data_IF_351556168989
#
_entry.id   IF_351556168989
#
_cell.length_a   1.000
_cell.length_b   1.000
_cell.length_c   1.000
_cell.angle_alpha   90.00
_cell.angle_beta   90.00
_cell.angle_gamma   90.00
#
_symmetry.space_group_name_H-M   'P 1'
#
loop_
_entity.id
_entity.type
_entity.pdbx_description
1 polymer ?
#
# COMPACT_ATOMS: atom_id res chain seq x y z
N UNK A 1 89.13 15.86 -56.45
CA UNK A 1 89.34 14.71 -55.16
C UNK A 1 88.44 14.25 -54.67
N UNK A 2 88.04 12.91 -54.74
CA UNK A 2 87.12 11.92 -54.42
C UNK A 2 87.14 12.39 -52.75
N UNK A 3 85.91 12.13 -51.82
CA UNK A 3 85.19 11.17 -50.98
C UNK A 3 83.81 11.73 -50.85
N UNK A 4 83.36 10.51 -50.05
CA UNK A 4 81.79 10.45 -50.40
C UNK A 4 81.29 10.53 -48.98
N UNK A 5 79.77 11.00 -49.12
CA UNK A 5 78.29 9.98 -48.30
C UNK A 5 78.63 9.55 -47.32
N UNK A 6 78.28 10.39 -45.99
CA UNK A 6 78.09 9.45 -44.53
C UNK A 6 76.67 8.89 -44.52
N UNK A 7 75.94 8.21 -44.92
CA UNK A 7 74.81 7.15 -44.08
C UNK A 7 75.05 7.25 -43.22
N UNK A 8 73.55 7.74 -42.17
CA UNK A 8 73.23 7.71 -41.08
C UNK A 8 71.84 7.35 -41.00
N UNK A 9 71.34 6.07 -40.33
CA UNK A 9 70.41 5.24 -40.58
C UNK A 9 69.07 5.35 -40.65
N UNK A 10 68.60 4.79 -41.59
CA UNK A 10 66.66 4.69 -41.01
C UNK A 10 66.49 3.48 -40.47
N UNK A 11 66.60 3.27 -39.23
CA UNK A 11 65.92 2.50 -38.33
C UNK A 11 65.41 2.53 -36.85
N UNK A 12 63.90 3.47 -37.13
CA UNK A 12 62.84 3.13 -35.96
C UNK A 12 61.85 3.75 -36.20
N UNK A 13 61.21 3.67 -37.53
CA UNK A 13 59.29 3.32 -37.72
C UNK A 13 59.03 2.40 -37.33
N UNK A 14 59.39 1.08 -37.41
CA UNK A 14 58.65 -0.38 -37.28
C UNK A 14 58.50 -0.23 -36.01
N UNK A 15 59.54 0.07 -34.93
CA UNK A 15 59.35 -0.64 -33.59
C UNK A 15 58.78 0.29 -32.56
N UNK A 16 58.59 1.66 -32.77
CA UNK A 16 57.78 2.41 -32.63
C UNK A 16 56.40 2.25 -32.71
N UNK A 17 56.59 1.79 -33.93
CA UNK A 17 54.48 1.44 -34.68
C UNK A 17 54.37 0.19 -34.08
N UNK A 18 55.04 -0.76 -33.37
CA UNK A 18 55.03 -1.74 -33.06
C UNK A 18 54.73 -1.31 -31.46
N UNK A 19 55.28 -0.96 -30.82
CA UNK A 19 55.10 -0.13 -29.64
C UNK A 19 53.90 0.77 -28.85
N UNK A 20 53.48 1.53 -29.98
CA UNK A 20 52.48 1.91 -29.81
C UNK A 20 51.07 1.31 -30.17
N UNK A 21 51.06 0.22 -31.03
CA UNK A 21 49.80 -1.00 -31.09
C UNK A 21 49.80 -1.42 -30.05
N UNK A 22 50.61 -2.33 -29.11
CA UNK A 22 50.62 -2.85 -28.21
C UNK A 22 50.70 -1.99 -26.81
N UNK A 23 50.40 -0.73 -26.96
CA UNK A 23 50.20 0.15 -25.55
C UNK A 23 48.53 0.17 -26.14
N UNK A 24 48.13 0.36 -27.66
CA UNK A 24 46.91 1.00 -27.48
C UNK A 24 46.16 -0.41 -27.32
N UNK A 25 46.49 -1.47 -27.37
CA UNK A 25 46.20 -2.97 -27.45
C UNK A 25 46.20 -3.44 -26.05
N UNK A 26 46.88 -2.97 -25.01
CA UNK A 26 46.73 -3.15 -23.47
C UNK A 26 45.96 -2.16 -22.76
N UNK A 27 46.13 -1.07 -23.41
CA UNK A 27 44.99 0.35 -22.58
C UNK A 27 43.67 -0.41 -23.30
N UNK A 28 43.13 -0.94 -24.67
CA UNK A 28 41.85 -1.04 -24.89
C UNK A 28 41.02 -2.49 -23.64
N UNK A 29 42.22 -3.37 -23.19
CA UNK A 29 42.15 -4.68 -22.98
C UNK A 29 41.57 -4.16 -21.51
N UNK A 30 43.11 -3.21 -20.86
CA UNK A 30 42.28 -2.81 -19.54
C UNK A 30 41.26 -1.99 -19.61
N UNK A 31 40.58 -0.85 -20.47
CA UNK A 31 38.96 -0.27 -20.58
C UNK A 31 38.17 -1.48 -20.55
N UNK A 32 38.12 -2.63 -21.22
CA UNK A 32 37.57 -3.92 -20.88
C UNK A 32 37.11 -4.17 -19.66
N UNK A 33 37.94 -4.58 -19.25
CA UNK A 33 38.16 -5.23 -17.86
C UNK A 33 37.70 -4.27 -16.98
N UNK A 34 38.06 -2.83 -16.71
CA UNK A 34 37.21 -2.00 -15.91
C UNK A 34 35.82 -1.59 -16.27
N UNK A 35 35.27 -1.77 -17.50
CA UNK A 35 34.01 -1.74 -17.89
C UNK A 35 33.59 -2.90 -17.55
N UNK A 36 33.71 -4.37 -17.75
CA UNK A 36 33.03 -5.26 -17.41
C UNK A 36 32.97 -5.30 -15.89
N UNK A 37 34.18 -5.19 -14.78
CA UNK A 37 34.52 -4.76 -13.53
C UNK A 37 33.18 -3.57 -12.78
N UNK A 38 32.82 -2.84 -13.46
CA UNK A 38 32.03 -1.94 -13.21
C UNK A 38 30.39 -2.22 -13.59
N UNK A 39 30.11 -3.21 -14.64
CA UNK A 39 28.95 -4.12 -15.31
C UNK A 39 28.51 -5.18 -14.03
N UNK A 40 29.91 -5.48 -13.71
CA UNK A 40 29.70 -6.74 -12.83
C UNK A 40 29.25 -6.21 -11.47
N UNK A 41 29.79 -5.08 -11.10
CA UNK A 41 29.49 -4.50 -10.19
C UNK A 41 27.84 -4.32 -10.09
N UNK A 42 27.79 -3.15 -10.88
CA UNK A 42 26.20 -3.01 -11.03
C UNK A 42 25.51 -3.81 -11.00
N UNK A 43 25.19 -5.54 -12.22
CA UNK A 43 24.74 -6.38 -11.68
C UNK A 43 24.43 -6.83 -10.68
N UNK A 44 25.68 -7.21 -9.90
CA UNK A 44 25.33 -7.43 -8.54
C UNK A 44 25.15 -6.65 -7.46
N UNK A 45 25.12 -5.48 -7.71
CA UNK A 45 24.95 -5.08 -6.94
C UNK A 45 22.74 -4.94 -7.18
N UNK A 46 22.39 -4.84 -8.65
CA UNK A 46 21.38 -4.74 -8.39
C UNK A 46 20.27 -5.70 -8.67
N UNK A 47 21.16 -7.10 -8.36
CA UNK A 47 21.34 -8.38 -8.01
C UNK A 47 20.58 -8.54 -5.98
N UNK A 48 20.81 -7.18 -5.33
CA UNK A 48 20.96 -6.99 -4.11
C UNK A 48 19.66 -7.53 -3.39
N UNK A 49 18.58 -8.04 -4.62
CA UNK A 49 17.23 -8.65 -3.95
C UNK A 49 16.86 -9.28 -4.76
N UNK A 50 17.32 -10.47 -5.12
CA UNK A 50 16.70 -11.66 -6.48
C UNK A 50 15.95 -12.51 -5.46
N UNK A 51 16.06 -12.70 -4.38
CA UNK A 51 15.29 -13.65 -3.62
C UNK A 51 14.69 -12.54 -2.21
N UNK A 52 14.65 -12.14 -1.93
CA UNK A 52 14.33 -10.94 -0.40
C UNK A 52 12.91 -10.27 -0.54
N UNK A 53 12.60 -9.91 0.18
CA UNK A 53 11.76 -8.64 0.19
C UNK A 53 12.36 -7.42 0.03
N UNK A 54 12.30 -6.20 -0.05
CA UNK A 54 12.52 -5.09 0.10
C UNK A 54 11.71 -4.30 1.12
N UNK A 55 12.38 -3.55 1.85
CA UNK A 55 12.05 -2.73 3.16
C UNK A 55 11.60 -1.19 2.53
N UNK A 56 10.43 -0.80 2.27
CA UNK A 56 9.80 0.25 1.62
C UNK A 56 10.37 1.16 1.04
N UNK A 57 10.73 2.58 0.92
CA UNK A 57 11.54 3.61 0.44
C UNK A 57 13.41 3.33 0.38
N UNK A 58 13.41 2.77 1.44
CA UNK A 58 14.75 2.39 2.09
C UNK A 58 15.30 1.19 1.39
N UNK A 59 14.90 1.12 0.78
CA UNK A 59 15.45 -0.55 -0.14
C UNK A 59 16.30 -1.33 0.25
N UNK A 60 16.39 -1.94 1.93
CA UNK A 60 17.07 -2.87 2.73
C UNK A 60 16.32 -3.86 2.58
N UNK A 61 16.99 -4.90 1.88
CA UNK A 61 16.56 -6.21 1.07
C UNK A 61 16.34 -6.89 2.79
N UNK A 62 15.65 -7.67 2.91
CA UNK A 62 15.71 -9.08 3.71
C UNK A 62 15.35 -10.27 3.40
N UNK A 63 16.04 -11.01 4.10
CA UNK A 63 15.14 -12.99 3.73
C UNK A 63 13.49 -12.91 3.42
N UNK A 64 12.54 -13.68 3.12
CA UNK A 64 11.13 -13.99 3.26
C UNK A 64 10.97 -14.55 4.54
N UNK A 65 11.99 -15.57 5.02
CA UNK A 65 11.97 -15.94 6.33
C UNK A 65 11.81 -14.45 7.22
N UNK A 66 11.97 -13.61 7.54
CA UNK A 66 12.35 -12.39 8.32
C UNK A 66 11.24 -11.58 8.26
N UNK A 67 10.48 -11.75 7.22
CA UNK A 67 8.68 -10.87 7.05
C UNK A 67 8.09 -11.85 8.34
N UNK A 68 7.93 -10.82 8.87
CA UNK A 68 6.41 -11.55 10.12
C UNK A 68 7.03 -12.77 10.81
N UNK A 69 7.86 -12.60 11.03
CA UNK A 69 8.95 -13.41 12.40
C UNK A 69 8.72 -12.89 13.54
N UNK A 70 8.46 -11.39 13.63
CA UNK A 70 8.28 -11.03 15.22
C UNK A 70 9.02 -9.89 15.89
N UNK A 71 10.21 -9.56 15.04
CA UNK A 71 11.81 -9.00 15.11
C UNK A 71 11.42 -7.76 14.01
N UNK A 72 11.68 -6.78 14.03
CA UNK A 72 11.93 -5.48 13.62
C UNK A 72 13.19 -5.71 12.40
N UNK A 73 13.30 -5.86 11.54
CA UNK A 73 14.05 -5.82 10.51
C UNK A 73 14.49 -4.93 9.97
N UNK A 74 13.10 -4.30 9.29
CA UNK A 74 12.66 -2.85 8.80
C UNK A 74 12.88 -1.91 9.82
N UNK A 75 13.38 -0.50 9.00
CA UNK A 75 13.51 0.65 10.00
C UNK A 75 12.59 1.37 10.82
N UNK A 76 11.19 1.28 9.53
CA UNK A 76 10.18 1.27 9.84
C UNK A 76 8.81 0.45 10.22
N UNK A 77 9.65 -1.06 10.45
CA UNK A 77 8.58 -2.31 11.03
C UNK A 77 7.61 -2.39 9.80
N UNK A 78 7.71 -2.39 8.74
CA UNK A 78 7.14 -2.92 7.75
C UNK A 78 7.05 -4.27 7.65
N UNK A 79 8.22 -5.14 8.07
CA UNK A 79 8.10 -6.58 8.06
C UNK A 79 7.02 -7.16 9.24
N UNK A 80 6.80 -6.03 9.95
CA UNK A 80 5.77 -6.75 11.34
C UNK A 80 4.63 -6.25 11.04
N UNK A 81 4.67 -4.93 10.31
CA UNK A 81 2.86 -4.45 10.35
C UNK A 81 1.82 -5.16 9.20
N UNK A 82 2.51 -5.36 8.22
CA UNK A 82 1.52 -6.50 7.19
C UNK A 82 1.88 -7.76 7.30
N UNK A 83 1.47 -8.49 7.94
CA UNK A 83 1.82 -10.08 8.28
C UNK A 83 -0.12 -10.30 7.53
N UNK A 84 -0.73 -9.60 7.75
CA UNK A 84 -2.20 -10.02 7.07
C UNK A 84 -3.24 -9.25 6.07
N UNK A 85 -3.63 -10.18 5.48
CA UNK A 85 -4.66 -9.24 4.11
C UNK A 85 -6.23 -9.80 4.26
N UNK A 86 -6.69 -9.09 4.22
CA UNK A 86 -8.01 -9.47 3.67
C UNK A 86 -7.86 -9.54 1.59
N UNK A 87 -8.69 -10.94 1.61
CA UNK A 87 -8.37 -11.60 0.18
C UNK A 87 -9.87 -11.30 -0.87
N UNK A 88 -10.26 -11.08 -1.96
CA UNK A 88 -11.03 -11.43 -2.72
C UNK A 88 -12.64 -10.28 -2.09
N UNK A 89 -13.81 -10.70 -3.09
CA UNK A 89 -14.54 -10.31 -2.55
C UNK A 89 -15.96 -10.79 -1.10
N UNK A 90 -14.74 -11.91 -0.73
CA UNK A 90 -15.74 -12.69 0.60
C UNK A 90 -14.69 -12.23 1.60
N UNK A 91 -13.46 -11.10 1.91
CA UNK A 91 -12.94 -10.58 2.65
C UNK A 91 -12.41 -12.32 3.08
N UNK A 92 -11.64 -13.27 2.70
CA UNK A 92 -10.88 -14.45 3.41
C UNK A 92 -9.69 -13.84 3.74
N UNK A 93 -9.19 -13.90 5.08
CA UNK A 93 -7.78 -13.51 5.42
C UNK A 93 -6.96 -14.47 5.55
N UNK A 94 -5.92 -14.03 4.86
CA UNK A 94 -4.38 -14.81 4.32
C UNK A 94 -3.25 -13.99 5.79
N UNK A 95 -2.23 -14.67 5.55
CA UNK A 95 -1.31 -14.59 7.07
C UNK A 95 -0.20 -14.84 6.01
N UNK A 96 0.91 -14.18 6.32
CA UNK A 96 1.92 -14.49 5.09
C UNK A 96 2.62 -15.53 5.94
N UNK A 97 3.55 -16.65 5.17
CA UNK A 97 4.16 -17.67 5.83
C UNK A 97 5.33 -17.58 5.45
N UNK A 98 6.35 -17.11 6.85
CA UNK A 98 7.31 -17.02 6.85
C UNK A 98 8.39 -18.24 6.45
N UNK A 99 7.81 -19.45 6.32
CA UNK A 99 8.55 -20.95 6.05
C UNK A 99 8.57 -21.28 4.79
N UNK A 100 7.45 -20.83 3.90
CA UNK A 100 7.48 -21.61 2.95
C UNK A 100 7.07 -20.05 1.55
N UNK A 101 7.13 -18.90 2.38
CA UNK A 101 6.87 -17.61 1.31
C UNK A 101 5.68 -17.65 1.03
N UNK A 102 5.25 -16.07 0.51
CA UNK A 102 3.86 -15.76 0.02
C UNK A 102 2.80 -16.00 1.28
N UNK A 103 1.10 -15.82 0.74
CA UNK A 103 0.07 -15.37 0.90
C UNK A 103 -0.45 -16.56 1.43
N UNK A 104 -1.07 -17.15 2.53
CA UNK A 104 -1.81 -18.74 2.30
C UNK A 104 -3.48 -18.50 3.69
N UNK A 105 -4.32 -19.10 3.26
CA UNK A 105 -5.35 -18.62 3.91
C UNK A 105 -5.45 -19.45 4.96
N UNK A 106 -6.02 -18.32 6.39
CA UNK A 106 -5.76 -18.88 7.78
C UNK A 106 -7.25 -19.43 8.14
N UNK A 107 -6.71 -20.66 8.37
CA UNK A 107 -7.66 -21.83 8.47
C UNK A 107 -8.62 -21.54 10.00
N UNK A 108 -10.21 -21.74 9.88
CA UNK A 108 -11.08 -21.73 11.23
C UNK A 108 -11.45 -22.64 12.20
N UNK A 109 -9.85 -23.64 12.26
CA UNK A 109 -10.20 -24.28 13.26
C UNK A 109 -9.12 -23.55 14.65
N UNK A 110 -10.25 -23.81 15.53
CA UNK A 110 -9.72 -23.16 17.01
C UNK A 110 -9.98 -21.17 16.75
N UNK A 111 -10.30 -21.09 15.89
CA UNK A 111 -10.94 -19.60 15.40
C UNK A 111 -11.79 -19.05 16.33
N UNK A 112 -11.37 -17.58 17.11
CA UNK A 112 -12.20 -16.84 17.94
C UNK A 112 -12.62 -15.50 17.40
N UNK A 113 -13.35 -14.91 18.31
CA UNK A 113 -13.33 -13.48 18.29
C UNK A 113 -12.32 -12.77 18.86
N UNK A 114 -11.55 -12.74 19.77
CA UNK A 114 -10.39 -12.76 20.00
C UNK A 114 -9.19 -12.53 18.99
N UNK A 115 -9.25 -13.37 18.28
CA UNK A 115 -8.21 -13.47 17.05
C UNK A 115 -8.86 -12.78 16.05
N UNK A 116 -9.64 -12.80 15.76
CA UNK A 116 -10.57 -11.70 14.77
C UNK A 116 -10.59 -10.58 15.61
N UNK A 117 -10.07 -10.29 16.81
CA UNK A 117 -10.17 -8.36 16.96
C UNK A 117 -8.71 -8.22 16.96
N UNK A 118 -7.60 -9.02 17.05
CA UNK A 118 -6.28 -8.68 16.86
C UNK A 118 -5.73 -8.76 14.98
N UNK A 119 -6.43 -9.96 14.59
CA UNK A 119 -6.33 -9.70 12.96
C UNK A 119 -6.70 -8.27 12.71
N UNK A 120 -7.56 -8.07 12.75
CA UNK A 120 -7.94 -6.58 12.72
C UNK A 120 -7.48 -5.30 12.98
N UNK A 121 -7.11 -5.39 14.36
CA UNK A 121 -5.68 -3.99 14.68
C UNK A 121 -4.80 -4.75 13.91
N UNK A 122 -3.61 -5.55 13.65
CA UNK A 122 -2.79 -5.96 12.98
C UNK A 122 -3.14 -5.38 11.35
N UNK A 123 -4.78 -5.45 10.82
CA UNK A 123 -4.90 -4.73 9.60
C UNK A 123 -5.36 -2.96 9.76
N UNK A 124 -4.76 -2.68 11.34
CA UNK A 124 -4.58 -1.31 10.81
C UNK A 124 -6.25 -0.46 11.75
N UNK A 125 -7.30 -1.51 11.94
CA UNK A 125 -8.94 -1.05 12.30
C UNK A 125 -8.63 -1.26 14.24
N UNK A 126 -9.34 -0.47 14.88
CA UNK A 126 -9.36 -0.78 16.27
C UNK A 126 -10.70 -2.03 16.51
N UNK A 127 -9.95 -2.02 17.69
CA UNK A 127 -10.63 -3.57 18.07
C UNK A 127 -12.23 -3.41 17.84
N UNK A 128 -12.96 -2.10 18.64
CA UNK A 128 -13.86 -1.83 19.14
C UNK A 128 -15.25 -1.95 17.59
N UNK A 129 -14.01 -2.12 16.57
CA UNK A 129 -14.86 -1.63 15.18
C UNK A 129 -15.17 -3.10 14.57
N UNK A 130 -14.63 -4.06 15.37
CA UNK A 130 -14.65 -5.81 15.03
C UNK A 130 -15.80 -6.07 14.90
N UNK A 131 -16.71 -6.30 13.70
CA UNK A 131 -18.14 -6.73 13.19
C UNK A 131 -17.97 -8.32 13.96
N UNK A 132 -16.87 -9.09 12.87
CA UNK A 132 -17.02 -10.99 13.04
C UNK A 132 -16.11 -11.37 12.24
N UNK A 133 -16.01 -12.51 12.38
CA UNK A 133 -15.84 -13.44 11.83
C UNK A 133 -16.10 -14.79 11.35
N UNK A 134 -16.48 -15.09 10.21
CA UNK A 134 -16.69 -16.39 9.53
C UNK A 134 -16.18 -17.69 9.62
N UNK A 135 -16.83 -18.22 8.39
CA UNK A 135 -15.92 -19.65 7.52
C UNK A 135 -16.09 -19.36 6.20
N UNK A 136 -15.43 -19.77 5.56
CA UNK A 136 -15.83 -20.02 4.01
C UNK A 136 -15.08 -21.14 3.80
N UNK A 137 -15.53 -22.02 2.72
CA UNK A 137 -14.44 -23.11 2.09
C UNK A 137 -13.57 -22.34 0.67
N UNK A 138 -12.43 -22.75 1.08
CA UNK A 138 -11.40 -22.22 0.02
C UNK A 138 -10.07 -23.06 0.00
N UNK A 139 -9.72 -23.90 -1.37
CA UNK A 139 -8.81 -24.54 -1.54
C UNK A 139 -7.66 -24.27 -1.89
N UNK A 140 -6.69 -24.19 -1.58
CA UNK A 140 -4.77 -23.94 -1.02
C UNK A 140 -4.74 -25.31 -0.71
N UNK A 141 -3.06 -25.23 -1.67
CA UNK A 141 -2.19 -26.38 -1.06
C UNK A 141 -1.65 -26.14 0.22
N UNK A 142 -1.43 -24.76 0.54
CA UNK A 142 -0.94 -24.91 2.43
C UNK A 142 -1.92 -23.66 2.48
N UNK A 143 -2.21 -23.69 4.06
CA UNK A 143 -2.64 -22.90 5.16
C UNK A 143 -1.73 -22.11 6.21
N UNK A 144 -2.33 -21.54 6.60
CA UNK A 144 -1.86 -21.40 8.16
C UNK A 144 -2.85 -21.22 9.29
N UNK A 145 -2.65 -21.74 10.54
CA UNK A 145 -3.09 -23.13 11.38
C UNK A 145 -2.82 -22.24 12.55
N UNK A 146 -4.02 -21.96 13.90
CA UNK A 146 -3.89 -21.85 15.01
C UNK A 146 -2.68 -22.75 15.51
N UNK A 147 -1.46 -22.74 16.61
CA UNK A 147 -1.11 -22.94 17.41
C UNK A 147 -1.43 -23.90 18.20
N UNK A 148 -1.53 -25.27 19.05
CA UNK A 148 -2.12 -25.98 20.10
C UNK A 148 -1.59 -25.36 21.52
N UNK A 149 -0.87 -24.29 21.56
CA UNK A 149 -0.79 -23.33 22.39
C UNK A 149 -1.07 -21.63 22.06
N UNK A 150 -1.70 -21.19 21.25
CA UNK A 150 -1.96 -20.12 21.08
C UNK A 150 -2.33 -19.11 22.42
N UNK A 151 -1.70 -18.11 22.72
CA UNK A 151 -1.92 -17.35 23.64
C UNK A 151 -2.08 -15.57 22.99
N UNK A 152 -3.61 -15.49 23.29
CA UNK A 152 -4.50 -14.22 23.31
C UNK A 152 -3.28 -12.60 23.01
N UNK A 153 -2.65 -12.81 24.19
CA UNK A 153 -1.47 -11.39 24.44
C UNK A 153 -0.22 -11.90 23.78
N UNK A 154 -0.16 -12.81 22.67
CA UNK A 154 0.98 -12.74 21.72
C UNK A 154 0.94 -12.39 20.30
N UNK A 155 1.79 -11.48 19.92
CA UNK A 155 1.34 -11.07 18.40
C UNK A 155 0.84 -12.63 17.46
N UNK A 156 -0.22 -11.99 16.56
CA UNK A 156 -1.37 -13.26 15.99
C UNK A 156 -0.36 -13.93 15.31
N UNK A 157 1.12 -13.43 14.87
CA UNK A 157 2.49 -14.17 13.96
C UNK A 157 2.81 -15.16 14.02
N UNK A 158 3.30 -15.01 15.64
CA UNK A 158 3.39 -15.93 16.49
C UNK A 158 2.90 -17.55 16.69
N UNK A 159 1.28 -16.98 16.85
CA UNK A 159 0.61 -17.68 16.89
C UNK A 159 0.16 -18.79 15.51
N UNK A 160 0.31 -18.56 14.46
CA UNK A 160 0.37 -19.36 13.28
C UNK A 160 1.78 -20.09 12.78
N UNK A 161 1.08 -21.52 12.42
CA UNK A 161 1.90 -22.27 11.72
C UNK A 161 1.58 -23.03 10.22
N UNK A 162 2.65 -23.20 9.62
CA UNK A 162 2.34 -23.80 8.19
C UNK A 162 1.81 -24.92 8.32
N UNK A 163 0.57 -25.32 7.75
CA UNK A 163 0.29 -26.77 7.69
C UNK A 163 -0.06 -26.52 5.96
N UNK A 164 -0.02 -28.23 5.65
CA UNK A 164 -0.54 -28.44 4.09
C UNK A 164 -2.00 -29.15 4.02
N UNK A 165 -2.86 -29.00 5.04
CA UNK A 165 -3.92 -29.34 5.31
C UNK A 165 -4.41 -28.28 6.44
N UNK A 166 -6.48 -28.09 6.08
CA UNK A 166 -7.40 -27.48 6.90
C UNK A 166 -8.54 -28.46 7.18
N UNK A 167 -9.06 -28.53 7.70
CA UNK A 167 -10.27 -29.15 8.12
C UNK A 167 -11.48 -29.11 7.00
N UNK A 168 -11.48 -29.43 6.61
CA UNK A 168 -12.82 -29.85 5.42
C UNK A 168 -12.31 -28.57 4.68
N UNK A 169 -11.38 -27.95 4.34
CA UNK A 169 -10.91 -26.65 4.04
C UNK A 169 -11.41 -25.49 4.51
N UNK A 170 -11.79 -25.55 5.65
CA UNK A 170 -12.61 -23.97 6.20
C UNK A 170 -11.70 -23.33 6.61
N UNK A 171 -11.74 -21.92 5.87
CA UNK A 171 -11.01 -20.71 5.65
C UNK A 171 -11.42 -19.86 6.82
N UNK A 172 -10.91 -18.78 7.66
CA UNK A 172 -11.70 -17.58 8.22
C UNK A 172 -11.96 -16.28 6.86
N UNK A 173 -13.20 -15.80 7.25
CA UNK A 173 -13.76 -14.28 6.51
C UNK A 173 -13.72 -13.29 8.06
N UNK A 174 -13.08 -12.58 7.74
CA UNK A 174 -12.97 -11.56 8.89
C UNK A 174 -13.67 -10.07 8.01
N UNK A 175 -14.36 -9.35 9.20
CA UNK A 175 -14.99 -8.32 9.13
C UNK A 175 -14.59 -7.92 9.96
N UNK A 176 -13.85 -6.58 10.03
CA UNK A 176 -13.13 -5.65 11.10
C UNK A 176 -13.92 -4.53 11.21
N UNK A 177 -14.64 -4.05 10.11
CA UNK A 177 -15.84 -2.92 10.37
C UNK A 177 -17.50 -3.02 9.61
N UNK A 178 -17.93 -2.34 9.43
CA UNK A 178 -19.34 -2.35 9.34
C UNK A 178 -19.28 -0.94 7.88
N UNK A 179 -18.65 -1.29 6.84
CA UNK A 179 -18.82 -0.20 6.09
C UNK A 179 -19.82 -0.59 5.06
N UNK A 180 -19.61 0.37 4.02
CA UNK A 180 -20.54 0.29 2.20
C UNK A 180 -21.63 0.66 2.64
N UNK A 181 -22.64 0.64 3.96
CA UNK A 181 -23.97 0.33 4.15
C UNK A 181 -24.60 1.86 3.58
N UNK A 182 -26.06 1.47 2.98
CA UNK A 182 -26.76 3.00 3.23
C UNK A 182 -28.26 2.25 3.25
N UNK A 183 -28.41 2.81 4.72
CA UNK A 183 -29.80 2.75 4.92
C UNK A 183 -31.21 3.07 3.18
N UNK A 184 -31.21 4.20 2.61
CA UNK A 184 -31.50 4.16 1.49
C UNK A 184 -30.86 4.61 0.60
N UNK A 185 -31.46 3.38 -0.83
CA UNK A 185 -31.18 3.12 -1.81
C UNK A 185 -31.13 4.40 -2.73
N UNK A 186 -30.26 4.46 -3.73
CA UNK A 186 -29.79 6.12 -4.92
C UNK A 186 -30.96 5.71 -5.52
N UNK A 187 -31.75 6.93 -5.77
CA UNK A 187 -32.56 6.72 -7.07
C UNK A 187 -31.80 6.20 -8.22
N UNK A 188 -32.81 5.75 -9.51
CA UNK A 188 -31.65 4.98 -10.49
C UNK A 188 -31.04 5.92 -11.33
N UNK A 189 -30.29 6.36 -11.71
CA UNK A 189 -29.09 6.36 -12.99
C UNK A 189 -30.11 8.03 -13.74
N UNK A 190 -29.20 8.63 -13.38
CA UNK A 190 -29.84 10.15 -13.53
C UNK A 190 -28.07 10.43 -14.46
N UNK A 191 -28.42 11.03 -15.90
CA UNK A 191 -27.11 11.47 -16.79
C UNK A 191 -28.02 13.53 -16.14
N UNK A 192 -26.87 13.97 -15.87
CA UNK A 192 -27.15 15.35 -15.21
C UNK A 192 -27.02 15.97 -13.81
N UNK A 193 -26.81 14.51 -13.24
CA UNK A 193 -26.79 14.78 -11.93
C UNK A 193 -28.24 15.26 -10.84
N UNK A 194 -28.19 14.45 -9.14
CA UNK A 194 -29.79 15.32 -8.94
C UNK A 194 -28.89 15.44 -7.53
N UNK A 195 -29.71 15.99 -7.06
CA UNK A 195 -29.19 16.38 -5.13
C UNK A 195 -29.46 15.30 -4.54
N UNK A 196 -28.95 14.82 -3.74
CA UNK A 196 -28.46 13.33 -3.45
C UNK A 196 -29.62 13.62 -1.73
N UNK A 197 -30.25 12.44 -1.74
CA UNK A 197 -30.89 12.61 -0.51
C UNK A 197 -30.56 12.29 0.66
N UNK A 198 -30.54 12.83 1.73
CA UNK A 198 -29.74 13.04 2.83
C UNK A 198 -28.86 11.33 3.17
N UNK A 199 -28.33 11.19 4.12
CA UNK A 199 -27.71 9.98 4.18
C UNK A 199 -27.86 9.07 2.90
N UNK A 200 -28.12 9.31 1.71
CA UNK A 200 -27.59 8.18 0.25
C UNK A 200 -26.04 8.15 0.51
N UNK A 201 -25.35 8.69 0.76
CA UNK A 201 -24.00 8.64 0.85
C UNK A 201 -23.42 9.44 2.01
N UNK A 202 -23.45 8.01 3.23
CA UNK A 202 -23.23 8.48 4.42
C UNK A 202 -21.62 8.49 4.30
N UNK A 203 -20.86 7.94 3.70
CA UNK A 203 -19.75 8.26 3.66
C UNK A 203 -18.65 9.41 3.00
N UNK A 204 -19.54 10.64 2.72
CA UNK A 204 -18.93 11.50 1.69
C UNK A 204 -18.73 12.36 2.74
N UNK A 205 -17.66 12.88 2.57
CA UNK A 205 -17.43 14.38 3.57
C UNK A 205 -17.29 15.41 2.69
N UNK A 206 -17.07 16.68 3.00
CA UNK A 206 -16.84 17.88 2.82
C UNK A 206 -15.69 18.42 3.47
N UNK A 207 -14.24 19.17 2.65
CA UNK A 207 -12.97 19.60 3.29
C UNK A 207 -13.08 20.86 3.27
N UNK A 208 -12.95 21.52 4.28
CA UNK A 208 -12.67 23.52 4.50
C UNK A 208 -11.82 23.50 4.70
N UNK A 209 -11.22 24.95 3.75
CA UNK A 209 -10.54 25.83 4.44
C UNK A 209 -10.69 27.34 4.43
N UNK A 210 -10.35 28.34 5.65
CA UNK A 210 -10.81 28.92 5.98
C UNK A 210 -11.94 29.46 5.61
N UNK A 211 -13.05 28.86 6.00
CA UNK A 211 -14.45 28.70 5.72
C UNK A 211 -14.88 28.75 4.33
N UNK A 212 -14.43 27.91 3.57
CA UNK A 212 -14.43 27.43 2.09
C UNK A 212 -14.50 26.16 1.42
N UNK A 213 -15.33 25.33 0.79
CA UNK A 213 -15.09 24.27 0.68
C UNK A 213 -14.01 24.03 -0.74
N UNK A 214 -13.29 23.07 -0.50
CA UNK A 214 -12.07 22.69 -1.35
C UNK A 214 -12.34 21.35 -1.82
N UNK A 215 -12.24 20.59 -1.20
CA UNK A 215 -12.13 19.21 -1.65
C UNK A 215 -13.40 18.26 -0.87
N UNK A 216 -13.48 16.86 -1.56
CA UNK A 216 -14.23 15.94 -0.90
C UNK A 216 -13.59 15.14 -0.10
N UNK A 217 -14.17 14.65 0.38
CA UNK A 217 -13.49 12.88 0.82
C UNK A 217 -14.28 11.86 1.14
N UNK A 218 -13.39 10.59 1.65
CA UNK A 218 -14.56 9.76 2.37
C UNK A 218 -14.26 8.85 3.53
N UNK A 219 -15.15 8.91 4.40
CA UNK A 219 -15.12 8.01 5.84
C UNK A 219 -14.53 6.95 5.28
N UNK A 220 -13.58 6.47 6.14
CA UNK A 220 -12.69 5.01 5.58
C UNK A 220 -13.08 4.36 7.28
N UNK A 221 -12.81 5.08 8.69
CA UNK A 221 -13.05 4.63 10.26
C UNK A 221 -13.60 5.59 10.22
N UNK A 222 -14.25 5.48 11.98
CA UNK A 222 -14.49 6.62 12.63
C UNK A 222 -12.95 8.15 12.65
N UNK A 223 -11.89 7.77 12.68
CA UNK A 223 -11.16 8.95 12.70
C UNK A 223 -10.77 9.23 11.26
N UNK A 224 -10.47 8.17 10.42
CA UNK A 224 -9.63 8.02 9.02
C UNK A 224 -10.26 9.01 7.76
N UNK A 225 -10.39 9.89 7.16
CA UNK A 225 -10.96 10.67 5.56
C UNK A 225 -9.64 10.23 5.04
N UNK A 226 -10.24 9.42 3.48
CA UNK A 226 -9.08 9.50 2.92
C UNK A 226 -9.62 10.63 1.59
N UNK A 227 -9.07 11.29 1.13
CA UNK A 227 -9.08 12.23 -0.01
C UNK A 227 -7.86 12.32 -1.42
N UNK A 228 -7.78 13.25 -2.04
CA UNK A 228 -6.92 13.26 -3.02
C UNK A 228 -5.82 13.79 -2.62
N UNK A 229 -4.51 13.47 -3.35
CA UNK A 229 -2.80 14.01 -2.25
C UNK A 229 -3.20 15.54 -2.96
N UNK A 230 -3.46 15.91 -4.29
CA UNK A 230 -3.82 16.75 -5.04
C UNK A 230 -4.70 18.12 -3.80
N UNK A 231 -5.34 17.44 -2.82
CA UNK A 231 -6.14 18.75 -2.32
C UNK A 231 -5.15 19.77 -1.07
N UNK A 232 -4.57 18.23 -0.83
CA UNK A 232 -3.54 19.09 -0.15
C UNK A 232 -2.06 20.07 -0.09
N UNK A 233 -1.74 20.17 -1.41
CA UNK A 233 -0.46 21.19 -2.55
C UNK A 233 -0.56 22.19 -1.99
N UNK A 234 -1.38 22.89 -1.64
CA UNK A 234 -1.59 23.82 -0.82
C UNK A 234 -2.19 24.76 0.34
N UNK A 235 -2.40 23.51 1.13
CA UNK A 235 -3.09 23.61 2.22
C UNK A 235 -2.45 22.21 3.14
N UNK A 236 -1.50 22.36 3.58
CA UNK A 236 -0.19 21.40 4.26
C UNK A 236 -0.05 20.81 5.86
N UNK A 237 -0.78 21.63 6.49
CA UNK A 237 -0.76 21.99 7.45
C UNK A 237 -2.14 21.52 8.66
N UNK A 238 -2.50 20.58 9.14
CA UNK A 238 -3.90 19.87 9.60
C UNK A 238 -5.01 21.08 10.10
N UNK A 239 -3.90 21.85 10.66
CA UNK A 239 -5.05 23.36 10.93
C UNK A 239 -5.29 23.87 10.48
N UNK A 240 -5.35 23.42 9.45
CA UNK A 240 -5.74 24.57 7.54
C UNK A 240 -6.99 23.94 7.23
N UNK A 241 -7.36 22.88 7.87
CA UNK A 241 -9.15 22.02 7.68
C UNK A 241 -9.66 21.68 8.55
N UNK A 242 -10.74 21.81 8.05
CA UNK A 242 -12.06 21.32 8.67
C UNK A 242 -13.09 20.42 7.92
N UNK A 243 -13.24 18.91 8.55
CA UNK A 243 -14.55 18.37 7.90
C UNK A 243 -15.39 18.19 8.37
N UNK A 244 -16.68 18.30 7.62
CA UNK A 244 -17.92 18.29 7.60
C UNK A 244 -18.69 16.80 7.36
N UNK A 245 -18.93 16.32 7.85
CA UNK A 245 -19.38 14.48 7.58
C UNK A 245 -20.89 14.93 8.54
N UNK A 246 -22.19 14.83 7.14
CA UNK A 246 -23.44 13.82 7.47
C UNK A 246 -24.29 15.08 7.36
N UNK A 247 -23.74 15.78 6.11
CA UNK A 247 -24.65 17.26 5.85
C UNK A 247 -24.37 17.09 4.21
N UNK A 248 -25.61 17.63 3.48
CA UNK A 248 -25.88 18.31 2.31
C UNK A 248 -25.44 19.36 2.20
N UNK A 249 -25.89 20.19 2.96
CA UNK A 249 -25.58 22.33 2.32
C UNK A 249 -24.86 22.56 2.98
N UNK A 250 -23.90 23.40 2.31
CA UNK A 250 -23.11 24.43 2.99
C UNK A 250 -23.57 25.41 3.65
N UNK A 251 -24.58 25.94 4.02
CA UNK A 251 -25.16 26.71 5.09
C UNK A 251 -25.69 26.21 6.35
N UNK A 252 -25.47 24.63 6.11
CA UNK A 252 -25.68 24.25 7.43
C UNK A 252 -24.57 23.98 8.10
N UNK A 253 -23.62 23.49 6.72
CA UNK A 253 -21.94 23.04 7.33
C UNK A 253 -21.64 24.82 8.20
N UNK A 254 -21.69 25.52 7.54
CA UNK A 254 -21.56 26.91 8.10
C UNK A 254 -22.02 26.81 9.49
N UNK A 255 -23.02 26.57 10.05
CA UNK A 255 -23.47 27.16 11.30
C UNK A 255 -23.11 26.07 12.21
N UNK A 256 -22.74 24.76 11.66
CA UNK A 256 -22.79 23.69 12.73
C UNK A 256 -20.79 23.68 12.53
N UNK A 257 -20.04 23.21 14.10
CA UNK A 257 -19.36 22.93 14.50
C UNK A 257 -18.20 21.64 13.27
N UNK A 258 -17.20 21.90 12.40
CA UNK A 258 -16.92 20.39 11.64
C UNK A 258 -15.62 19.95 12.76
N UNK A 259 -15.20 19.02 12.12
CA UNK A 259 -14.23 17.97 12.71
C UNK A 259 -12.71 18.65 12.51
N UNK A 260 -11.96 18.83 13.02
CA UNK A 260 -10.59 19.21 13.59
C UNK A 260 -9.68 18.22 12.74
N UNK A 261 -8.34 18.56 12.30
CA UNK A 261 -7.54 17.30 11.79
C UNK A 261 -6.65 17.64 12.75
N UNK A 262 -5.93 15.89 12.61
CA UNK A 262 -4.67 15.85 13.58
C UNK A 262 -3.60 15.94 12.75
N UNK A 263 -3.88 14.93 11.55
CA UNK A 263 -2.72 14.96 11.00
C UNK A 263 -2.74 14.35 9.47
N UNK A 264 -2.01 14.91 8.57
CA UNK A 264 -2.22 14.56 7.17
C UNK A 264 -0.90 13.65 6.58
N UNK A 265 -1.66 12.64 5.82
CA UNK A 265 -0.75 11.75 5.11
C UNK A 265 -0.90 11.56 4.02
N UNK A 266 0.69 12.27 3.10
CA UNK A 266 0.52 12.14 1.51
C UNK A 266 1.57 11.69 1.17
N UNK A 267 1.89 10.67 0.23
CA UNK A 267 2.88 9.74 0.00
C UNK A 267 3.10 9.75 -1.40
N UNK A 268 4.10 10.49 -1.94
CA UNK A 268 4.60 10.16 -3.44
C UNK A 268 4.00 10.85 -4.45
N UNK A 269 2.59 11.53 -4.09
CA UNK A 269 1.83 12.50 -4.87
C UNK A 269 3.09 12.79 -6.35
N UNK A 270 2.96 12.26 -7.37
CA UNK A 270 3.71 13.02 -9.16
C UNK A 270 2.95 14.01 -9.33
N UNK A 271 2.92 15.16 -9.16
CA UNK A 271 2.03 16.32 -9.73
C UNK A 271 2.22 16.48 -11.08
N UNK A 272 3.19 15.88 -11.58
CA UNK A 272 3.56 15.78 -13.26
C UNK A 272 2.62 14.84 -13.73
N UNK A 273 2.09 13.34 -13.56
CA UNK A 273 2.08 12.14 -13.56
C UNK A 273 0.52 12.64 -13.27
N UNK A 274 -0.09 13.01 -12.15
CA UNK A 274 -1.04 12.74 -11.80
C UNK A 274 -1.01 11.32 -10.60
N UNK A 275 0.37 10.41 -10.69
CA UNK A 275 0.21 9.15 -10.04
C UNK A 275 0.45 9.31 -8.22
N UNK A 276 -0.66 8.06 -7.93
CA UNK A 276 -0.24 8.73 -6.57
C UNK A 276 -1.14 9.60 -5.88
N UNK A 277 -2.21 9.95 -6.51
CA UNK A 277 -3.18 11.17 -5.86
C UNK A 277 -4.21 10.51 -4.74
N UNK A 278 -3.40 10.24 -3.88
CA UNK A 278 -4.30 9.61 -2.73
C UNK A 278 -3.65 10.12 -1.52
N UNK A 279 -4.59 10.59 -0.47
CA UNK A 279 -4.23 11.16 0.95
C UNK A 279 -5.13 10.52 1.98
N UNK A 280 -4.39 10.45 3.33
CA UNK A 280 -5.00 10.55 4.15
C UNK A 280 -5.23 11.51 5.17
N UNK A 281 -6.61 11.96 5.87
CA UNK A 281 -6.91 12.53 7.37
C UNK A 281 -7.40 11.97 8.24
N UNK A 282 -6.23 12.18 9.22
CA UNK A 282 -6.52 11.69 10.72
C UNK A 282 -7.52 12.49 11.83
N UNK A 283 -8.62 12.40 11.64
CA UNK A 283 -9.35 13.38 12.73
C UNK A 283 -8.77 13.84 14.31
N UNK A 284 -9.20 14.26 14.77
CA UNK A 284 -8.67 14.64 15.89
C UNK A 284 -9.25 14.12 17.55
N UNK A 285 -10.87 13.87 16.78
CA UNK A 285 -11.57 13.41 17.78
C UNK A 285 -12.34 12.08 16.67
N UNK A 286 -12.87 10.83 17.06
CA UNK A 286 -13.64 9.84 16.20
C UNK A 286 -14.84 11.13 15.62
N UNK A 287 -15.59 10.54 14.54
CA UNK A 287 -16.97 10.99 14.16
C UNK A 287 -17.98 10.13 14.70
N UNK A 288 -19.52 10.50 15.10
CA UNK A 288 -20.45 9.80 15.74
C UNK A 288 -20.87 9.09 14.70
N UNK A 289 -20.65 7.99 14.66
CA UNK A 289 -21.16 7.36 13.37
C UNK A 289 -22.99 7.31 13.44
N UNK A 290 -23.46 7.57 12.48
CA UNK A 290 -25.26 7.38 12.44
C UNK A 290 -25.54 6.82 11.06
N UNK A 291 -27.04 7.28 10.83
CA UNK A 291 -27.39 6.68 9.57
C UNK A 291 -26.69 7.66 8.25
N UNK A 292 -26.56 9.13 9.19
CA UNK A 292 -25.87 9.93 7.81
C UNK A 292 -24.39 10.16 7.48
N UNK A 293 -23.60 8.95 8.71
CA UNK A 293 -22.35 9.23 8.52
C UNK A 293 -21.98 8.05 9.08
N UNK A 294 -21.16 7.15 7.96
CA UNK A 294 -20.90 5.39 8.01
C UNK A 294 -19.89 5.46 6.85
N UNK A 295 -18.99 4.90 7.31
CA UNK A 295 -17.41 4.79 6.38
C UNK A 295 -18.21 3.69 5.26
N UNK A 296 -17.07 4.08 4.43
CA UNK A 296 -17.12 3.11 2.43
C UNK A 296 -15.99 2.15 2.82
N UNK A 297 -16.48 1.18 2.27
CA UNK A 297 -15.46 -0.26 2.41
C UNK A 297 -14.11 -0.02 1.35
N UNK A 298 -13.40 -0.22 1.57
CA UNK A 298 -12.25 -0.80 0.43
C UNK A 298 -11.91 -2.00 -0.01
N UNK A 299 -11.27 -1.57 -1.46
CA UNK A 299 -11.49 -2.95 -1.71
C UNK A 299 -10.46 -3.61 -1.25
N UNK A 300 -10.42 -5.40 -1.19
CA UNK A 300 -9.73 -6.22 -0.80
C UNK A 300 -8.54 -6.21 -2.06
N UNK A 301 -7.44 -7.20 -1.94
CA UNK A 301 -6.33 -7.38 -2.26
C UNK A 301 -7.11 -8.50 -3.51
N UNK A 302 -6.56 -8.38 -4.99
CA UNK A 302 -7.33 -9.41 -5.67
C UNK A 302 -8.84 -9.13 -6.27
N UNK A 303 -9.24 -8.16 -5.85
CA UNK A 303 -11.00 -7.75 -6.04
C UNK A 303 -11.13 -6.83 -7.18
N UNK A 304 -11.28 -7.93 -8.42
CA UNK A 304 -11.08 -7.35 -9.50
C UNK A 304 -12.28 -6.08 -9.66
N UNK A 305 -12.08 -4.94 -10.14
CA UNK A 305 -13.10 -3.83 -9.90
C UNK A 305 -13.51 -3.51 -11.66
N UNK A 306 -12.62 -3.92 -12.58
CA UNK A 306 -12.94 -3.91 -13.94
C UNK A 306 -13.68 -4.53 -14.27
N UNK A 307 -15.12 -4.29 -14.21
CA UNK A 307 -16.57 -4.93 -14.71
C UNK A 307 -17.05 -4.57 -15.95
N UNK A 308 -18.09 -5.42 -16.37
CA UNK A 308 -18.23 -5.09 -18.25
C UNK A 308 -19.73 -3.74 -18.22
N UNK A 309 -19.98 -2.86 -19.07
CA UNK A 309 -20.63 -2.02 -18.91
C UNK A 309 -22.09 -1.94 -18.78
N UNK A 310 -22.35 -1.60 -17.69
CA UNK A 310 -23.73 -1.52 -17.08
C UNK A 310 -24.03 -1.49 -15.82
N UNK A 311 -22.44 -1.67 -14.61
CA UNK A 311 -23.23 -1.56 -13.55
C UNK A 311 -22.85 0.40 -12.69
N UNK A 312 -23.86 0.90 -12.23
CA UNK A 312 -23.84 2.41 -11.96
C UNK A 312 -22.30 2.53 -11.19
N UNK A 313 -21.40 3.27 -11.04
CA UNK A 313 -20.34 4.03 -10.25
C UNK A 313 -21.26 5.57 -10.30
N UNK A 314 -21.31 5.80 -8.62
CA UNK A 314 -21.63 7.41 -8.39
C UNK A 314 -20.35 8.49 -8.28
N UNK A 315 -20.41 9.55 -8.92
CA UNK A 315 -19.51 10.65 -8.13
C UNK A 315 -20.37 11.77 -7.57
N UNK A 316 -20.08 11.77 -6.25
CA UNK A 316 -20.37 13.10 -5.70
C UNK A 316 -19.67 14.21 -5.07
N UNK A 317 -20.36 15.17 -5.45
CA UNK A 317 -19.60 17.04 -5.14
C UNK A 317 -20.35 17.96 -4.70
N UNK A 318 -19.74 18.89 -4.43
CA UNK A 318 -21.06 20.20 -3.71
C UNK A 318 -20.86 21.06 -4.95
N UNK A 319 -21.77 21.29 -5.24
CA UNK A 319 -22.38 22.40 -6.03
C UNK A 319 -22.74 23.79 -5.47
N UNK A 320 -22.07 24.70 -6.03
CA UNK A 320 -21.46 26.22 -6.07
C UNK A 320 -23.41 26.92 -5.90
#
# INVERSE_FOLDING_TARGET
MSVPEDTEPAADSKWVKKCACFVTVLGSVLLLLVVAGVLLWYFLSSRWCASGITCGDGGQCISASMWCDGVMHCAAGEDEAQCFRLYGSRSQLQAYSRQRGGWKPVCAEGWNNNFGMLACEQLGYDRETYVASGEMTSFSDDYMQLDFGSDPNTPLQQNLISSESCYANRVVMLRCIECGVRDIPPRSRIVGGEIASEGAWPWQVSLWVGGEHQCGGSIITPDWIVTAAHCLLLYNLPGDWTVYAGYLDQYEMLKNKGSSVSRLLSYTYDSSTNNNDVALMKLSQPLNMSDTVKPVCLPNVGQDLCRPQGMLDFRLGCHS
#
